data_IF_906006148645
#
_entry.id   IF_906006148645
#
_cell.length_a   1.000
_cell.length_b   1.000
_cell.length_c   1.000
_cell.angle_alpha   90.00
_cell.angle_beta   90.00
_cell.angle_gamma   90.00
#
_symmetry.space_group_name_H-M   'P 1'
#
loop_
_entity.id
_entity.type
_entity.pdbx_description
1 polymer ?
#
# COMPACT_ATOMS: atom_id res chain seq x y z
N UNK A 1 -10.52 -9.20 0.42
CA UNK A 1 -11.20 -7.85 1.24
C UNK A 1 -11.29 -7.75 2.81
N UNK A 2 -11.90 -8.45 3.43
CA UNK A 2 -12.23 -8.89 5.24
C UNK A 2 -11.19 -8.38 5.91
N UNK A 3 -9.62 -8.99 5.37
CA UNK A 3 -8.97 -8.64 6.27
C UNK A 3 -8.01 -7.56 6.05
N UNK A 4 -8.16 -6.42 5.04
CA UNK A 4 -8.46 -5.23 4.91
C UNK A 4 -9.26 -4.36 5.97
N UNK A 5 -10.47 -4.45 5.73
CA UNK A 5 -11.54 -3.98 7.14
C UNK A 5 -11.28 -4.13 8.02
N UNK A 6 -11.13 -5.82 8.37
CA UNK A 6 -10.69 -5.46 9.97
C UNK A 6 -9.48 -4.68 10.45
N UNK A 7 -8.22 -4.65 9.79
CA UNK A 7 -7.18 -3.39 9.68
C UNK A 7 -7.54 -2.69 9.74
N UNK A 8 -8.39 -1.75 9.07
CA UNK A 8 -8.63 -0.46 8.72
C UNK A 8 -9.95 0.26 10.35
N UNK A 9 -10.50 -1.11 10.63
CA UNK A 9 -11.39 -1.10 11.56
C UNK A 9 -10.41 -0.60 12.98
N UNK A 10 -9.48 -1.52 13.18
CA UNK A 10 -8.80 -0.93 13.98
C UNK A 10 -7.76 0.04 13.93
N UNK A 11 -7.51 0.45 12.87
CA UNK A 11 -6.74 1.82 12.54
C UNK A 11 -7.62 3.28 12.83
N UNK A 12 -8.88 2.72 12.75
CA UNK A 12 -9.44 3.80 13.10
C UNK A 12 -9.89 4.12 14.91
N UNK A 13 -9.92 2.30 15.03
CA UNK A 13 -10.47 2.86 16.60
C UNK A 13 -8.88 2.87 17.08
N UNK A 14 -8.01 2.38 16.82
CA UNK A 14 -6.35 2.94 17.31
C UNK A 14 -5.47 3.17 16.32
N UNK A 15 -5.49 4.60 16.21
CA UNK A 15 -4.79 5.41 15.49
C UNK A 15 -3.30 5.57 15.53
N UNK A 16 -2.76 5.35 17.33
CA UNK A 16 -1.76 5.66 17.28
C UNK A 16 -0.55 4.32 17.43
N UNK A 17 -1.75 3.26 17.26
CA UNK A 17 -0.83 2.23 17.99
C UNK A 17 -1.08 1.25 16.40
N UNK A 18 -2.20 0.89 15.30
CA UNK A 18 -1.89 0.46 13.94
C UNK A 18 -1.21 1.46 13.17
N UNK A 19 -0.22 0.90 12.33
CA UNK A 19 0.55 1.53 10.99
C UNK A 19 0.31 0.91 10.19
N UNK A 20 -0.04 1.16 8.85
CA UNK A 20 -0.42 0.26 7.65
C UNK A 20 0.73 0.93 6.24
N UNK A 21 1.22 -0.28 6.32
CA UNK A 21 2.93 0.42 4.81
C UNK A 21 1.73 0.04 3.93
N UNK A 22 2.22 0.95 2.79
CA UNK A 22 2.17 -0.14 1.30
C UNK A 22 3.25 -0.70 1.02
N UNK A 23 2.35 -2.04 0.82
CA UNK A 23 2.62 -3.26 -0.44
C UNK A 23 2.88 -2.89 -1.93
N UNK A 24 3.29 -4.21 -2.14
CA UNK A 24 2.99 -4.33 -4.04
C UNK A 24 1.51 -4.43 -4.19
N UNK A 25 0.93 -5.30 -3.56
CA UNK A 25 -0.42 -5.46 -3.68
C UNK A 25 -1.59 -4.43 -3.11
N UNK A 26 -1.10 -3.58 -2.68
CA UNK A 26 -1.84 -2.30 -2.08
C UNK A 26 -1.65 -0.94 -3.23
N UNK A 27 -1.86 -1.22 -4.51
CA UNK A 27 -1.80 -1.07 -5.98
C UNK A 27 -2.77 -0.98 -6.55
N UNK A 28 -3.21 0.06 -7.30
CA UNK A 28 -4.33 -0.21 -8.22
C UNK A 28 -4.61 -0.98 -9.44
N UNK A 29 -3.13 -1.68 -9.87
CA UNK A 29 -2.91 -2.15 -11.24
C UNK A 29 -2.73 -3.54 -10.27
N UNK A 30 -2.05 -3.92 -9.56
CA UNK A 30 -1.52 -4.90 -8.60
C UNK A 30 -2.88 -5.46 -7.88
N UNK A 31 -3.97 -4.79 -7.28
CA UNK A 31 -5.46 -5.30 -6.74
C UNK A 31 -6.03 -5.70 -7.91
N UNK A 32 -5.89 -5.13 -9.34
CA UNK A 32 -7.00 -5.65 -10.37
C UNK A 32 -6.67 -6.93 -10.89
N UNK A 33 -5.18 -7.02 -11.25
CA UNK A 33 -3.74 -8.10 -11.45
C UNK A 33 -4.61 -9.35 -10.84
N UNK A 34 -3.90 -9.00 -9.27
CA UNK A 34 -4.71 -10.34 -8.38
C UNK A 34 -6.10 -10.29 -7.97
N UNK A 35 -6.87 -9.76 -8.44
CA UNK A 35 -8.31 -10.43 -8.15
C UNK A 35 -9.03 -9.50 -6.79
N UNK A 36 -8.39 -8.81 -6.07
CA UNK A 36 -8.75 -8.18 -5.43
C UNK A 36 -9.94 -7.21 -5.76
N UNK A 37 -10.08 -6.29 -7.01
CA UNK A 37 -10.87 -5.46 -7.62
C UNK A 37 -12.27 -6.48 -8.16
N UNK A 38 -12.00 -7.69 -8.58
CA UNK A 38 -12.96 -8.52 -8.78
C UNK A 38 -13.85 -9.02 -7.28
N UNK A 39 -13.31 -8.85 -6.59
CA UNK A 39 -13.37 -9.61 -5.30
C UNK A 39 -14.58 -8.19 -4.18
N UNK A 40 -13.94 -7.57 -4.73
CA UNK A 40 -14.74 -5.63 -3.80
C UNK A 40 -16.30 -5.40 -5.21
N UNK A 41 -16.10 -5.94 -5.91
CA UNK A 41 -17.02 -5.82 -7.09
C UNK A 41 -17.93 -6.99 -6.67
N UNK A 42 -17.59 -7.86 -6.12
CA UNK A 42 -18.58 -9.09 -6.28
C UNK A 42 -19.40 -8.99 -4.52
N UNK A 43 -18.72 -8.43 -4.13
CA UNK A 43 -18.99 -8.49 -2.65
C UNK A 43 -20.10 -6.83 -2.30
N UNK A 44 -19.43 -5.90 -2.86
CA UNK A 44 -20.10 -4.67 -2.69
C UNK A 44 -21.16 -4.14 -3.52
N UNK A 45 -21.41 -4.93 -4.11
CA UNK A 45 -22.86 -4.92 -5.34
C UNK A 45 -22.27 -3.84 -6.59
N UNK A 46 -21.18 -3.60 -6.98
CA UNK A 46 -20.63 -2.75 -8.21
C UNK A 46 -19.32 -2.31 -8.13
N UNK A 47 -19.13 -1.42 -9.25
CA UNK A 47 -17.83 -0.70 -9.39
C UNK A 47 -17.18 0.60 -8.84
N UNK A 48 -18.04 0.62 -7.89
CA UNK A 48 -18.43 2.35 -7.41
C UNK A 48 -16.85 2.49 -6.26
N UNK A 49 -16.74 1.63 -5.74
CA UNK A 49 -16.16 1.05 -4.45
C UNK A 49 -14.75 1.03 -4.73
N UNK A 50 -14.24 0.07 -5.56
CA UNK A 50 -12.71 -0.24 -6.09
C UNK A 50 -12.19 1.10 -5.82
N UNK A 51 -12.86 2.18 -6.59
CA UNK A 51 -11.79 3.43 -6.90
C UNK A 51 -11.53 3.94 -5.40
N UNK A 52 -12.42 3.69 -3.91
CA UNK A 52 -12.00 4.07 -2.80
C UNK A 52 -11.14 3.14 -2.07
N UNK A 53 -10.56 2.36 -2.77
CA UNK A 53 -10.04 1.57 -2.46
C UNK A 53 -8.26 1.79 -2.89
N UNK A 54 -8.38 2.30 -4.12
CA UNK A 54 -7.19 2.48 -4.93
C UNK A 54 -6.94 4.21 -4.19
N UNK A 55 -7.95 4.99 -4.03
CA UNK A 55 -7.60 6.31 -3.14
C UNK A 55 -6.61 6.03 -2.21
N UNK A 56 -7.95 5.15 -1.12
CA UNK A 56 -6.69 4.64 -0.05
C UNK A 56 -5.33 4.35 -0.13
N UNK A 57 -5.29 3.49 -1.17
CA UNK A 57 -3.93 2.34 -0.76
C UNK A 57 -2.63 3.93 -1.59
N UNK A 58 -3.10 4.57 -1.96
CA UNK A 58 -2.87 6.01 -2.60
C UNK A 58 -1.95 6.93 -1.56
N UNK A 59 -2.74 6.82 -0.66
CA UNK A 59 -2.65 7.73 0.69
C UNK A 59 -1.52 6.96 1.96
N UNK A 60 -0.81 5.43 1.69
CA UNK A 60 -0.09 4.78 2.36
C UNK A 60 1.10 4.96 2.35
N UNK A 61 1.79 5.00 3.70
CA UNK A 61 2.85 5.82 3.58
C UNK A 61 4.04 4.21 2.92
N UNK A 62 5.04 4.42 2.25
CA UNK A 62 5.75 3.36 1.85
C UNK A 62 6.76 2.78 2.77
N UNK A 63 7.03 3.32 3.94
CA UNK A 63 8.41 2.46 4.61
C UNK A 63 7.57 3.90 6.09
N UNK A 64 7.73 3.09 7.53
CA UNK A 64 8.22 3.10 8.35
C UNK A 64 9.41 3.71 9.22
N UNK A 65 9.60 4.35 10.46
CA UNK A 65 10.31 4.52 11.29
C UNK A 65 10.45 4.05 13.02
N UNK A 66 10.72 2.78 13.30
CA UNK A 66 10.15 2.53 14.50
C UNK A 66 11.36 3.28 15.61
N UNK A 67 11.33 3.84 16.40
CA UNK A 67 12.54 4.17 17.76
C UNK A 67 13.55 4.92 17.06
N UNK A 68 12.89 5.41 15.95
CA UNK A 68 14.37 6.18 15.15
C UNK A 68 15.61 5.18 14.82
N UNK A 69 15.32 4.45 15.13
CA UNK A 69 16.34 3.05 14.31
C UNK A 69 16.00 1.67 13.64
N UNK A 70 14.68 1.51 13.71
CA UNK A 70 14.21 0.80 12.76
C UNK A 70 13.42 0.91 11.39
N UNK A 71 14.12 1.04 10.37
CA UNK A 71 13.32 1.36 9.33
C UNK A 71 12.57 0.06 8.39
N UNK A 72 11.22 -0.01 8.31
CA UNK A 72 10.57 -1.08 7.95
C UNK A 72 9.92 -0.53 6.41
N UNK A 73 10.02 -1.71 5.84
CA UNK A 73 9.73 -1.63 4.33
C UNK A 73 8.96 -2.83 3.62
N UNK A 74 8.22 -2.87 2.52
CA UNK A 74 7.45 -3.98 2.20
C UNK A 74 8.49 -4.59 1.18
N UNK A 75 9.08 -4.12 0.41
CA UNK A 75 10.26 -4.66 -0.82
C UNK A 75 11.04 -4.70 -0.93
N UNK A 76 12.08 -4.09 0.65
CA UNK A 76 13.70 -4.21 1.24
C UNK A 76 14.08 -2.59 0.31
N UNK A 77 15.55 -3.00 0.62
CA UNK A 77 16.17 -1.85 0.52
C UNK A 77 16.70 -1.17 -1.52
N UNK A 78 16.48 -0.17 -1.88
CA UNK A 78 17.13 0.32 -2.75
C UNK A 78 18.50 -0.88 -3.69
N UNK A 79 18.29 -1.18 -4.76
CA UNK A 79 19.49 -1.48 -5.48
C UNK A 79 20.29 -0.23 -5.84
N UNK A 80 20.07 0.89 -5.49
CA UNK A 80 20.56 1.85 -6.00
C UNK A 80 21.50 2.42 -4.87
N UNK A 81 22.68 3.17 -4.45
CA UNK A 81 23.86 2.71 -3.71
C UNK A 81 23.46 4.62 -3.07
N UNK A 82 23.23 4.73 -1.82
CA UNK A 82 23.29 5.68 -1.19
C UNK A 82 21.86 6.34 -1.33
N UNK A 83 20.97 5.42 -1.00
CA UNK A 83 19.53 6.12 -0.74
C UNK A 83 19.32 6.41 0.54
N UNK A 84 19.22 7.48 1.06
CA UNK A 84 18.93 7.47 2.26
C UNK A 84 17.43 8.11 2.86
N UNK A 85 17.33 7.51 3.94
CA UNK A 85 15.60 7.95 4.72
C UNK A 85 14.87 9.39 4.20
N UNK A 86 16.01 10.44 3.58
CA UNK A 86 15.23 11.89 3.53
C UNK A 86 14.89 11.79 1.56
N UNK A 87 15.60 10.67 0.55
CA UNK A 87 14.86 10.63 -0.32
C UNK A 87 13.06 9.99 -0.53
N UNK A 88 13.39 8.97 0.70
CA UNK A 88 12.18 7.89 0.69
C UNK A 88 11.16 8.64 1.72
N UNK A 89 11.49 9.64 1.73
CA UNK A 89 10.64 10.92 2.93
C UNK A 89 9.90 11.61 1.72
N UNK A 90 10.95 11.87 0.78
CA UNK A 90 10.32 12.95 -0.54
C UNK A 90 9.80 12.26 -1.39
N UNK A 91 9.37 10.72 -1.32
CA UNK A 91 8.45 10.07 -2.82
C UNK A 91 6.72 10.37 -1.92
N UNK A 92 6.52 10.94 -3.15
CA UNK A 92 4.87 11.50 -3.21
C UNK A 92 3.76 10.64 -2.82
N UNK A 93 3.46 11.26 -2.36
CA UNK A 93 2.02 9.92 -1.84
C UNK A 93 1.01 10.26 -3.05
N UNK A 94 0.23 9.73 -3.10
CA UNK A 94 -0.76 9.30 -4.33
C UNK A 94 -0.14 9.35 -6.10
N UNK A 95 0.83 8.86 -6.08
CA UNK A 95 1.57 8.47 -7.49
C UNK A 95 1.20 6.75 -7.00
N UNK A 96 0.43 5.98 -8.61
CA UNK A 96 0.83 4.67 -8.80
C UNK A 96 2.41 3.58 -9.34
N UNK A 97 2.11 2.74 -8.21
CA UNK A 97 3.74 1.85 -8.70
C UNK A 97 4.15 2.33 -9.91
N UNK A 98 5.55 2.37 -10.50
CA UNK A 98 6.01 2.25 -11.90
C UNK A 98 5.25 0.41 -12.67
N UNK A 99 4.48 1.30 -13.72
CA UNK A 99 4.41 0.31 -13.94
C UNK A 99 5.31 -1.03 -14.76
N UNK A 100 5.66 -1.60 -14.52
CA UNK A 100 7.27 -2.37 -15.07
C UNK A 100 6.39 -4.06 -14.72
N UNK A 101 6.36 -4.54 -16.15
CA UNK A 101 6.20 -6.26 -15.97
C UNK A 101 6.40 -7.05 -15.48
N UNK A 102 7.83 -6.81 -15.20
CA UNK A 102 8.87 -7.67 -13.89
C UNK A 102 8.12 -7.38 -12.74
N UNK A 103 7.70 -6.26 -12.18
CA UNK A 103 6.67 -6.16 -10.78
C UNK A 103 5.93 -6.98 -10.13
N UNK A 104 5.58 -7.85 -11.07
CA UNK A 104 4.36 -8.71 -10.71
C UNK A 104 4.76 -10.36 -10.94
N UNK A 105 5.97 -10.62 -11.03
CA UNK A 105 6.32 -11.70 -11.09
C UNK A 105 7.23 -11.78 -9.93
N UNK A 106 7.01 -13.34 -9.27
CA UNK A 106 7.15 -13.49 -7.97
C UNK A 106 8.59 -14.07 -7.83
#
# INVERSE_FOLDING_TARGET
>A
MEGLLLILAFKLLHPESVHINRGIHEDGNAARFFGFHEEVRRKCGGARIFPLFEALFATLPVAAVVDSCVAVVHGGLSRHPGVLLEHVRGIPTMEELPNNPSTYEE
#
